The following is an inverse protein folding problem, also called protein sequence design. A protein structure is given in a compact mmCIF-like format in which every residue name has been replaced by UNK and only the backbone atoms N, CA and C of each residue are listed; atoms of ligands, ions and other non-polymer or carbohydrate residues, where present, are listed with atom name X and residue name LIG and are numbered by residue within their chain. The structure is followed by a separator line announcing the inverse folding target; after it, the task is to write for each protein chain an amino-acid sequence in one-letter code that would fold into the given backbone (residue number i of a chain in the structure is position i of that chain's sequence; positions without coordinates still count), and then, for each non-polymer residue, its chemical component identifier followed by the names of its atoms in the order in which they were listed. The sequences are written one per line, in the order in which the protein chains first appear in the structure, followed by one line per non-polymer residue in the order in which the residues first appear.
data_IF_146774048540
#
_entry.id   IF_146774048540
#
_cell.length_a   1.000
_cell.length_b   1.000
_cell.length_c   1.000
_cell.angle_alpha   90.00
_cell.angle_beta   90.00
_cell.angle_gamma   90.00
#
_symmetry.space_group_name_H-M   'P 1'
#
loop_
_entity.id
_entity.type
_entity.pdbx_description
1 polymer ?
#
# COMPACT_ATOMS: atom_id res chain seq x y z
N UNK A 1 -16.83 3.39 -14.59
CA UNK A 1 -15.93 2.84 -15.58
C UNK A 1 -15.67 1.45 -14.86
N UNK A 2 -14.23 1.28 -14.36
CA UNK A 2 -13.64 0.11 -13.78
C UNK A 2 -14.70 -0.86 -13.03
N UNK A 3 -15.82 -0.27 -12.29
CA UNK A 3 -16.63 -0.94 -11.75
C UNK A 3 -17.66 -1.12 -12.57
N UNK A 4 -18.09 -0.22 -13.12
CA UNK A 4 -19.56 -0.86 -14.53
C UNK A 4 -18.80 -2.09 -15.52
N UNK A 5 -16.96 -2.29 -15.96
CA UNK A 5 -16.86 -2.67 -16.69
C UNK A 5 -16.06 -3.70 -15.81
N UNK A 6 -16.46 -4.14 -14.50
CA UNK A 6 -16.13 -5.51 -13.93
C UNK A 6 -14.59 -5.73 -13.88
N UNK A 7 -13.84 -4.50 -13.93
CA UNK A 7 -12.75 -4.80 -13.81
C UNK A 7 -11.95 -4.47 -12.80
N UNK A 8 -10.86 -5.73 -11.92
CA UNK A 8 -9.99 -5.80 -10.90
C UNK A 8 -9.56 -4.27 -10.47
N UNK A 9 -10.13 -4.01 -9.21
CA UNK A 9 -9.85 -3.31 -8.58
C UNK A 9 -8.89 -3.00 -7.66
N UNK A 10 -7.46 -3.20 -7.75
CA UNK A 10 -6.55 -3.59 -6.59
C UNK A 10 -6.85 -2.44 -5.42
N UNK A 11 -6.61 -0.99 -5.57
CA UNK A 11 -7.04 -0.17 -4.41
C UNK A 11 -7.60 1.02 -5.27
N UNK A 12 -7.54 2.05 -4.39
CA UNK A 12 -8.25 3.45 -4.54
C UNK A 12 -7.41 4.51 -4.72
N UNK A 13 -6.74 5.12 -5.82
CA UNK A 13 -6.34 6.83 -5.51
C UNK A 13 -7.21 7.59 -4.57
N UNK A 14 -7.19 7.67 -3.38
CA UNK A 14 -8.82 9.02 -2.71
C UNK A 14 -7.90 10.17 -3.54
N UNK A 15 -6.37 10.38 -3.10
CA UNK A 15 -6.19 11.88 -3.58
C UNK A 15 -4.45 11.61 -3.54
N UNK A 16 -3.98 13.06 -4.26
CA UNK A 16 -2.56 13.14 -4.29
C UNK A 16 -2.35 14.51 -4.28
N UNK A 17 -1.18 14.89 -3.38
CA UNK A 17 -0.65 16.15 -3.31
C UNK A 17 1.06 16.17 -3.66
N UNK A 18 1.46 17.41 -4.18
CA UNK A 18 2.97 18.24 -4.64
C UNK A 18 3.07 19.10 -4.28
N UNK A 19 4.47 19.44 -3.46
CA UNK A 19 4.54 20.66 -3.50
C UNK A 19 6.09 20.81 -3.30
N UNK A 20 6.95 21.99 -2.86
CA UNK A 20 8.40 22.17 -3.12
C UNK A 20 9.02 22.80 -1.69
N UNK A 21 9.83 22.46 -1.22
CA UNK A 21 10.56 23.12 -0.29
C UNK A 21 10.94 24.27 0.01
N UNK A 22 10.82 24.68 -1.22
CA UNK A 22 10.99 26.74 -1.28
C UNK A 22 12.25 27.00 -0.37
N UNK A 23 12.65 28.05 -0.12
CA UNK A 23 13.73 28.52 0.96
C UNK A 23 13.82 27.56 2.14
N UNK A 24 12.81 27.06 2.53
CA UNK A 24 12.68 26.38 3.92
C UNK A 24 13.29 25.57 4.00
N UNK A 25 14.32 25.09 3.27
CA UNK A 25 15.05 23.82 3.27
C UNK A 25 16.81 24.09 3.93
N UNK A 26 17.55 23.92 4.41
CA UNK A 26 18.91 24.18 5.66
C UNK A 26 20.02 23.97 3.82
N UNK A 27 19.92 23.56 2.91
CA UNK A 27 20.58 23.10 1.35
C UNK A 27 19.70 22.30 0.83
N UNK A 28 20.56 22.09 -0.65
CA UNK A 28 20.00 21.40 -1.79
C UNK A 28 19.61 20.20 -1.86
N UNK A 29 20.43 19.49 -0.76
CA UNK A 29 20.43 18.01 -0.29
C UNK A 29 19.77 17.80 0.97
N UNK A 30 19.05 18.46 1.58
CA UNK A 30 18.39 18.85 2.85
C UNK A 30 16.94 18.70 2.97
N UNK A 31 16.09 17.84 3.19
CA UNK A 31 15.04 17.72 2.88
C UNK A 31 14.41 18.98 3.80
N UNK A 32 13.10 19.57 3.74
CA UNK A 32 12.33 20.45 5.11
C UNK A 32 11.23 19.63 5.42
N UNK A 33 11.49 19.50 6.85
CA UNK A 33 10.46 19.15 7.71
C UNK A 33 9.01 19.48 7.44
N UNK A 34 9.19 20.98 7.41
CA UNK A 34 7.59 21.95 7.14
C UNK A 34 6.88 21.74 6.03
N UNK A 35 7.71 21.42 5.05
CA UNK A 35 8.01 21.27 3.66
C UNK A 35 6.50 19.58 3.08
N UNK A 36 7.26 18.73 4.03
CA UNK A 36 6.63 17.00 3.73
C UNK A 36 5.57 17.10 4.89
N UNK A 37 5.63 17.79 5.71
CA UNK A 37 4.13 18.23 7.23
C UNK A 37 2.50 18.81 6.06
N UNK A 38 3.47 19.87 5.03
CA UNK A 38 2.43 20.59 5.08
C UNK A 38 1.95 19.75 3.37
N UNK A 39 2.78 19.06 3.04
CA UNK A 39 2.39 18.11 1.82
C UNK A 39 1.55 16.82 2.59
N UNK A 40 2.15 16.63 3.76
CA UNK A 40 1.19 15.29 3.98
C UNK A 40 -0.62 15.76 4.69
N UNK A 41 -0.41 16.72 5.26
CA UNK A 41 -1.67 17.78 5.77
C UNK A 41 -2.57 17.66 4.64
N UNK A 42 -2.08 18.17 3.51
CA UNK A 42 -2.95 19.03 2.58
C UNK A 42 -3.11 17.58 1.48
N UNK A 43 -2.54 16.01 1.34
CA UNK A 43 -2.91 15.31 0.60
C UNK A 43 -4.02 14.76 1.85
N UNK A 44 -4.12 14.71 2.93
CA UNK A 44 -4.98 14.28 3.82
C UNK A 44 -6.30 14.70 3.59
N UNK A 45 -5.92 16.35 3.53
CA UNK A 45 -7.14 17.18 3.89
C UNK A 45 -7.76 17.09 1.89
N UNK A 46 -7.01 16.88 0.84
CA UNK A 46 -7.76 16.55 -0.42
C UNK A 46 -8.21 15.56 -0.55
N UNK A 47 -8.13 14.46 0.22
CA UNK A 47 -8.36 13.32 0.12
C UNK A 47 -9.26 12.61 1.26
N UNK A 48 -9.91 13.95 1.71
CA UNK A 48 -11.28 14.01 3.11
C UNK A 48 -11.11 13.10 3.84
N UNK A 49 -9.46 12.27 4.28
CA UNK A 49 -8.95 11.68 5.37
C UNK A 49 -8.30 11.96 6.63
N UNK A 50 -8.99 11.57 7.41
CA UNK A 50 -8.45 11.95 8.58
C UNK A 50 -7.36 11.10 9.27
N UNK A 51 -6.39 12.23 9.93
CA UNK A 51 -5.04 11.07 10.84
C UNK A 51 -5.21 10.06 11.03
N UNK A 52 -6.06 9.91 12.05
CA UNK A 52 -6.92 8.74 12.76
C UNK A 52 -7.17 7.89 11.58
N UNK A 53 -7.43 7.80 10.01
CA UNK A 53 -8.26 7.12 9.43
C UNK A 53 -7.00 6.33 8.62
N UNK A 54 -5.60 6.53 8.64
CA UNK A 54 -4.21 5.74 8.05
C UNK A 54 -4.15 5.12 9.37
N UNK A 55 -3.74 3.97 8.51
CA UNK A 55 -2.98 2.62 9.77
C UNK A 55 -1.77 2.40 8.92
N UNK A 56 -1.05 2.86 7.83
CA UNK A 56 0.05 3.20 7.35
C UNK A 56 0.92 3.78 6.43
N UNK A 57 2.12 3.91 6.48
CA UNK A 57 2.70 5.08 5.66
C UNK A 57 3.60 4.32 5.10
N UNK A 58 4.05 4.33 3.69
CA UNK A 58 4.77 3.49 3.41
C UNK A 58 6.04 5.04 2.69
N UNK A 59 6.95 5.01 3.85
CA UNK A 59 7.93 6.32 3.75
C UNK A 59 9.00 6.24 2.45
N UNK A 60 9.45 7.35 2.23
CA UNK A 60 10.62 7.59 1.16
C UNK A 60 12.06 6.46 1.64
N UNK A 61 11.84 6.60 2.97
CA UNK A 61 13.25 5.82 4.05
C UNK A 61 14.33 5.00 3.05
N UNK A 62 15.27 6.30 2.78
CA UNK A 62 16.46 5.96 1.89
C UNK A 62 17.62 5.54 2.66
N UNK A 63 17.40 5.24 3.94
CA UNK A 63 18.49 4.86 5.31
C UNK A 63 19.86 5.78 5.54
N UNK A 64 19.41 7.64 4.91
CA UNK A 64 19.88 8.02 5.60
C UNK A 64 19.90 8.88 6.67
N UNK A 65 20.71 9.09 7.71
CA UNK A 65 20.74 9.46 8.97
C UNK A 65 19.29 10.83 9.05
N UNK A 66 19.99 12.10 8.35
CA UNK A 66 19.74 13.12 8.04
C UNK A 66 18.18 13.08 7.69
N UNK A 67 18.03 12.39 6.71
CA UNK A 67 16.52 11.90 5.82
C UNK A 67 15.66 11.30 6.38
N UNK A 68 15.81 10.55 7.47
CA UNK A 68 15.24 9.27 8.21
C UNK A 68 14.42 10.30 9.35
N UNK A 69 15.67 10.70 9.87
CA UNK A 69 15.07 11.72 10.77
C UNK A 69 13.99 13.05 10.67
N UNK A 70 14.27 13.30 9.66
CA UNK A 70 13.32 14.54 9.04
C UNK A 70 11.81 13.97 8.89
N UNK A 71 11.83 12.55 7.85
CA UNK A 71 10.89 12.32 7.79
C UNK A 71 10.09 11.44 8.92
N UNK A 72 10.39 11.18 9.92
CA UNK A 72 10.15 10.31 11.34
C UNK A 72 9.46 11.50 11.86
N UNK A 73 9.86 12.97 12.29
CA UNK A 73 9.70 14.14 12.60
C UNK A 73 8.53 14.92 11.98
N UNK A 74 8.42 14.67 10.71
CA UNK A 74 7.07 15.08 9.89
C UNK A 74 5.96 14.05 10.59
N UNK A 75 6.17 12.88 10.44
CA UNK A 75 5.21 11.67 10.91
C UNK A 75 4.79 11.50 12.55
N UNK A 76 5.98 12.33 13.49
CA UNK A 76 5.19 12.47 14.90
C UNK A 76 4.46 13.76 14.47
N UNK A 77 4.67 14.96 14.03
CA UNK A 77 4.48 16.49 13.82
C UNK A 77 2.98 16.04 13.76
N UNK A 78 2.17 15.08 12.41
CA UNK A 78 1.36 15.21 11.88
C UNK A 78 0.14 14.43 12.99
N UNK A 79 0.64 12.57 12.83
CA UNK A 79 0.54 11.54 13.49
C UNK A 79 0.19 12.07 15.29
N UNK A 80 1.12 12.43 16.19
CA UNK A 80 1.22 12.52 17.32
C UNK A 80 1.27 11.18 18.00
N UNK A 81 0.64 10.81 19.08
CA UNK A 81 0.26 9.71 19.72
C UNK A 81 -0.58 8.60 19.02
N UNK A 82 -0.93 8.76 17.65
CA UNK A 82 -2.17 7.82 16.99
C UNK A 82 -1.33 6.90 16.65
N UNK A 83 -1.58 5.70 16.13
CA UNK A 83 -0.94 4.59 16.06
C UNK A 83 -0.71 4.32 14.33
N UNK A 84 0.25 4.12 14.13
CA UNK A 84 1.09 4.25 13.01
C UNK A 84 1.55 3.21 11.93
N UNK A 85 1.60 2.18 11.43
CA UNK A 85 2.79 1.45 11.09
C UNK A 85 3.30 2.35 9.72
N UNK A 86 4.83 1.94 10.00
CA UNK A 86 5.89 2.09 8.39
C UNK A 86 6.65 1.18 7.75
N UNK A 87 6.88 1.90 6.69
CA UNK A 87 7.78 0.78 6.20
C UNK A 87 8.42 1.62 4.79
N UNK A 88 9.46 1.28 4.37
CA UNK A 88 10.13 1.24 2.90
C UNK A 88 10.12 -0.02 2.53
N UNK A 89 10.02 0.24 1.03
CA UNK A 89 10.36 -0.93 -0.24
C UNK A 89 11.43 -1.03 -0.65
N UNK A 90 12.36 0.32 -0.13
CA UNK A 90 13.32 0.02 -0.41
C UNK A 90 14.21 -0.80 -0.20
N UNK A 91 14.22 -1.03 1.50
CA UNK A 91 14.95 -1.99 1.91
C UNK A 91 14.80 -3.54 1.25
N UNK A 92 14.14 -3.64 -0.03
CA UNK A 92 13.67 -5.09 -0.56
C UNK A 92 14.41 -4.76 -1.74
N UNK A 93 14.47 -4.16 -2.36
CA UNK A 93 14.92 -3.44 -3.75
C UNK A 93 15.94 -2.22 -4.44
N UNK A 94 16.39 -1.50 -3.33
CA UNK A 94 16.79 -0.49 -3.40
C UNK A 94 16.32 1.10 -3.55
N UNK A 95 16.78 1.85 -3.82
CA UNK A 95 16.74 3.25 -4.71
C UNK A 95 16.39 3.08 -5.72
N UNK A 96 14.93 3.06 -6.22
CA UNK A 96 15.00 3.08 -7.84
C UNK A 96 14.80 4.22 -8.84
N UNK A 97 15.47 5.43 -7.80
CA UNK A 97 15.24 6.95 -9.04
C UNK A 97 14.03 7.32 -9.22
N UNK A 98 13.95 7.97 -10.30
CA UNK A 98 12.39 8.07 -10.45
C UNK A 98 11.65 7.41 -10.26
N UNK A 99 11.46 6.11 -10.12
CA UNK A 99 10.65 4.65 -10.40
C UNK A 99 10.07 4.59 -8.94
N UNK A 100 10.96 5.15 -7.72
CA UNK A 100 10.89 4.81 -6.37
C UNK A 100 9.14 5.39 -5.92
N UNK A 101 8.70 6.51 -6.30
CA UNK A 101 7.49 6.83 -6.35
C UNK A 101 6.44 5.89 -6.64
N UNK A 102 6.61 5.12 -7.67
CA UNK A 102 5.55 3.79 -7.99
C UNK A 102 5.96 2.66 -7.25
N UNK A 103 6.87 2.45 -7.13
CA UNK A 103 7.25 1.29 -6.00
C UNK A 103 6.68 1.33 -4.97
N UNK A 104 6.82 2.72 -4.20
CA UNK A 104 5.95 2.75 -3.06
C UNK A 104 4.44 2.60 -3.36
N UNK A 105 4.20 2.86 -4.33
CA UNK A 105 2.54 2.99 -4.92
C UNK A 105 2.23 1.46 -5.01
N UNK A 106 2.75 0.89 -5.45
CA UNK A 106 2.98 -0.61 -6.06
C UNK A 106 2.42 -1.42 -4.78
N UNK A 107 3.99 -1.41 -4.02
CA UNK A 107 3.52 -2.21 -2.90
C UNK A 107 2.49 -1.74 -1.67
N UNK A 108 1.99 -0.64 -1.75
CA UNK A 108 1.16 -0.10 -0.84
C UNK A 108 -0.21 -0.54 -1.21
N UNK A 109 -0.42 -0.84 -2.79
CA UNK A 109 -1.69 -0.90 -3.20
C UNK A 109 -1.43 -2.83 -2.97
N UNK A 110 -0.49 -3.34 -3.11
CA UNK A 110 -0.59 -5.29 -2.77
C UNK A 110 -0.81 -5.27 -1.28
N UNK A 111 -0.57 -4.59 -0.40
CA UNK A 111 -1.14 -4.37 0.95
C UNK A 111 -2.05 -4.21 1.37
N UNK A 112 -2.70 -3.35 0.91
CA UNK A 112 -4.14 -3.48 0.62
C UNK A 112 -5.25 -4.36 0.12
N UNK A 113 -5.11 -4.71 -1.10
CA UNK A 113 -5.50 -5.99 -1.39
C UNK A 113 -5.55 -7.16 -0.62
N UNK A 114 -3.94 -7.55 -0.13
CA UNK A 114 -3.93 -8.58 0.98
C UNK A 114 -4.39 -8.49 2.06
N UNK A 115 -4.77 -6.91 2.59
CA UNK A 115 -5.19 -7.21 4.13
C UNK A 115 -3.68 -7.19 4.71
N UNK A 116 -2.52 -7.03 4.17
CA UNK A 116 -1.54 -7.23 5.28
C UNK A 116 -0.32 -6.42 5.02
N UNK A 117 0.25 -6.36 6.16
CA UNK A 117 1.55 -5.59 6.74
C UNK A 117 2.66 -6.71 5.86
N UNK A 118 3.82 -6.14 5.36
CA UNK A 118 5.19 -6.65 4.74
C UNK A 118 6.46 -6.04 5.63
N UNK A 119 6.84 -7.06 5.95
CA UNK A 119 8.52 -6.10 6.92
C UNK A 119 9.52 -5.41 5.79
N UNK A 120 9.68 -3.92 6.78
CA UNK A 120 11.13 -3.62 6.33
C UNK A 120 12.61 -4.32 6.68
N UNK A 121 12.72 -5.22 5.66
CA UNK A 121 14.30 -5.69 6.06
C UNK A 121 15.19 -5.16 6.13
N UNK A 122 15.94 -5.80 6.52
CA UNK A 122 17.31 -4.80 7.50
C UNK A 122 17.06 -3.69 7.87
N UNK A 123 15.88 -4.06 8.63
CA UNK A 123 15.86 -2.94 10.03
C UNK A 123 16.46 -3.29 11.18
N UNK A 124 17.35 -2.56 11.96
CA UNK A 124 17.79 -2.75 13.65
C UNK A 124 17.12 -1.61 14.29
N UNK A 125 16.96 -0.55 14.08
CA UNK A 125 16.32 0.23 15.32
C UNK A 125 15.90 1.79 14.69
N UNK A 126 14.81 2.02 14.95
CA UNK A 126 13.76 2.87 14.77
C UNK A 126 14.91 4.38 14.84
N UNK A 127 14.13 5.26 13.86
CA UNK A 127 15.05 6.88 14.11
C UNK A 127 14.70 7.14 15.61
N UNK A 128 15.42 8.20 15.96
CA UNK A 128 15.61 8.64 17.44
C UNK A 128 14.14 9.38 17.84
N UNK A 129 13.74 10.06 16.74
CA UNK A 129 12.77 10.40 17.15
C UNK A 129 11.43 10.03 16.88
N UNK A 130 11.78 8.33 16.69
CA UNK A 130 10.25 7.61 16.66
C UNK A 130 10.54 6.93 18.20
N UNK A 131 11.16 7.15 19.18
CA UNK A 131 12.26 6.55 20.13
C UNK A 131 10.86 7.55 20.94
N UNK A 132 10.79 8.53 21.36
CA UNK A 132 10.23 8.99 22.36
C UNK A 132 8.90 8.83 22.91
N UNK A 133 8.64 9.07 24.46
CA UNK A 133 7.43 8.71 25.17
C UNK A 133 6.45 9.24 24.76
N UNK A 134 5.49 8.03 24.59
CA UNK A 134 4.19 8.30 23.84
C UNK A 134 3.95 8.97 22.40
N UNK A 135 5.18 8.42 21.32
CA UNK A 135 5.13 7.82 20.19
C UNK A 135 4.62 6.23 19.70
N UNK A 136 3.32 6.63 18.92
CA UNK A 136 3.06 4.88 18.61
C UNK A 136 2.78 4.75 17.21
N UNK A 137 4.16 5.29 16.45
CA UNK A 137 4.65 5.16 15.38
C UNK A 137 5.61 3.90 15.18
N UNK A 138 5.25 2.77 14.81
CA UNK A 138 5.75 1.24 14.55
C UNK A 138 6.51 0.99 13.41
N UNK A 139 7.49 0.87 13.10
CA UNK A 139 8.22 0.00 12.07
C UNK A 139 7.39 -1.48 11.70
N UNK A 140 7.11 -1.74 10.30
CA UNK A 140 6.38 -3.50 10.44
C UNK A 140 8.22 -4.22 9.66
N UNK A 141 8.26 -5.16 10.89
CA UNK A 141 9.06 -5.87 11.20
C UNK A 141 9.22 -7.12 10.82
N UNK A 142 7.92 -7.42 10.46
CA UNK A 142 7.51 -8.65 10.21
C UNK A 142 5.85 -8.66 9.47
N UNK A 143 5.87 -9.97 8.40
CA UNK A 143 4.13 -9.68 8.20
C UNK A 143 3.24 -10.34 8.86
N UNK A 144 2.10 -9.69 8.83
CA UNK A 144 1.16 -9.92 9.87
C UNK A 144 -0.15 -9.06 9.05
N UNK A 145 -1.19 -9.82 9.35
CA UNK A 145 -2.46 -9.33 8.85
C UNK A 145 -3.02 -7.70 9.53
N UNK A 146 -3.48 -7.07 8.27
CA UNK A 146 -3.95 -5.81 8.45
C UNK A 146 -5.04 -5.67 9.26
N UNK A 147 -5.95 -6.00 10.37
CA UNK A 147 -6.80 -5.94 10.61
C UNK A 147 -7.38 -4.51 10.77
N UNK A 148 -8.68 -4.32 10.57
CA UNK A 148 -8.83 -3.05 10.34
C UNK A 148 -10.82 -3.32 10.54
N UNK A 149 -11.55 -3.09 11.24
CA UNK A 149 -12.85 -2.84 11.79
C UNK A 149 -13.75 -1.26 10.09
N UNK A 150 -12.87 -0.64 9.97
CA UNK A 150 -13.14 0.29 9.22
C UNK A 150 -12.25 0.17 7.62
N UNK A 151 -12.81 1.29 6.32
CA UNK A 151 -11.57 0.89 5.14
C UNK A 151 -9.88 0.87 5.23
N UNK A 152 -9.08 0.11 5.06
CA UNK A 152 -8.11 0.16 4.97
C UNK A 152 -7.32 1.50 4.16
N UNK A 153 -6.38 2.44 5.11
CA UNK A 153 -6.04 3.90 4.26
C UNK A 153 -4.65 3.64 4.42
N UNK A 154 -3.51 3.72 3.27
CA UNK A 154 -2.60 3.94 3.89
C UNK A 154 -2.11 5.28 2.96
N UNK A 155 -1.14 5.94 2.90
CA UNK A 155 -0.21 7.14 2.12
C UNK A 155 1.15 6.68 2.05
N UNK A 156 1.41 6.89 1.13
CA UNK A 156 2.71 7.35 0.21
C UNK A 156 3.74 8.18 0.05
N UNK A 157 4.86 8.19 0.57
CA UNK A 157 5.58 9.45 0.63
C UNK A 157 6.77 8.88 -0.70
N UNK A 158 6.99 9.83 -1.21
CA UNK A 158 7.93 10.44 -1.93
C UNK A 158 8.54 11.72 -1.96
N UNK A 159 10.05 11.56 -1.90
CA UNK A 159 10.64 12.64 -1.30
C UNK A 159 12.09 12.88 -2.69
N UNK A 160 12.05 14.12 -3.53
CA UNK A 160 13.32 14.68 -4.40
C UNK A 160 14.45 15.47 -3.82
N UNK A 161 15.65 15.57 -4.06
CA UNK A 161 16.79 16.09 -3.69
C UNK A 161 16.60 17.66 -3.70
N UNK A 162 15.89 17.67 -4.78
CA UNK A 162 15.66 19.10 -5.35
C UNK A 162 14.64 20.05 -4.16
N UNK A 163 13.69 19.16 -3.44
CA UNK A 163 12.59 19.43 -2.36
C UNK A 163 11.53 19.22 -2.79
N UNK A 164 11.49 18.64 -3.78
CA UNK A 164 10.02 18.33 -4.05
C UNK A 164 9.55 17.12 -3.42
N UNK A 165 8.09 17.24 -2.72
CA UNK A 165 7.72 16.27 -2.09
C UNK A 165 6.34 15.84 -2.64
N UNK A 166 5.90 14.46 -2.59
CA UNK A 166 4.56 13.82 -3.36
C UNK A 166 4.64 13.00 -2.42
N UNK A 167 2.87 13.40 -2.32
CA UNK A 167 2.60 12.26 -1.44
C UNK A 167 0.88 11.64 -2.18
N UNK A 168 0.44 10.61 -1.74
CA UNK A 168 -0.80 9.77 -2.37
C UNK A 168 -1.27 9.34 -1.67
N UNK A 169 -2.50 9.10 -0.98
CA UNK A 169 -3.72 8.26 -0.59
C UNK A 169 -4.29 7.45 -1.00
N UNK A 170 -4.32 6.22 -0.32
CA UNK A 170 -4.76 5.19 -1.19
C UNK A 170 -5.20 4.28 -0.19
N UNK A 171 -6.84 4.13 -0.48
CA UNK A 171 -7.62 3.53 0.26
C UNK A 171 -7.78 1.93 -0.42
N UNK A 172 -8.30 0.93 0.34
CA UNK A 172 -8.79 0.02 0.12
C UNK A 172 -10.16 -0.41 -0.94
N UNK A 173 -10.05 -1.23 -2.04
CA UNK A 173 -11.50 -1.07 -2.40
C UNK A 173 -12.01 -2.54 -1.87
N UNK A 174 -13.24 -2.37 -1.59
CA UNK A 174 -14.42 -3.16 -0.82
C UNK A 174 -15.22 -3.32 -1.74
N UNK A 175 -15.45 -4.25 -2.71
CA UNK A 175 -16.03 -4.56 -3.68
C UNK A 175 -17.67 -4.65 -2.75
N UNK A 176 -18.59 -4.40 -3.37
CA UNK A 176 -20.44 -4.40 -2.79
C UNK A 176 -20.61 -5.18 -3.29
N UNK A 177 -20.10 -6.70 -3.51
CA UNK A 177 -20.58 -7.65 -4.73
C UNK A 177 -22.10 -8.18 -3.86
N UNK A 178 -23.24 -7.76 -4.44
CA UNK A 178 -24.49 -8.42 -3.71
C UNK A 178 -24.77 -9.77 -4.60
N UNK A 179 -23.30 -10.99 -4.19
CA UNK A 179 -23.99 -12.16 -5.07
C UNK A 179 -24.99 -12.95 -4.59
N UNK A 180 -26.38 -12.89 -5.65
CA UNK A 180 -26.67 -14.14 -5.63
C UNK A 180 -26.66 -15.55 -4.99
N UNK A 181 -27.29 -16.19 -4.50
CA UNK A 181 -27.57 -17.99 -4.50
C UNK A 181 -26.77 -18.32 -5.70
N UNK A 182 -25.93 -18.88 -5.22
CA UNK A 182 -25.09 -20.12 -6.27
C UNK A 182 -26.32 -20.87 -7.22
N UNK A 183 -27.10 -21.06 -8.05
CA UNK A 183 -27.37 -22.01 -8.83
C UNK A 183 -26.98 -23.24 -8.56
N UNK A 184 -27.92 -24.33 -8.49
CA UNK A 184 -27.53 -25.63 -8.80
C UNK A 184 -27.95 -26.04 -10.00
N UNK A 185 -26.72 -25.82 -11.04
CA UNK A 185 -26.95 -26.14 -12.64
C UNK A 185 -25.39 -26.59 -13.08
N UNK A 186 -25.50 -27.60 -13.74
CA UNK A 186 -24.34 -27.95 -14.30
C UNK A 186 -23.27 -26.46 -15.24
N UNK A 187 -22.26 -26.37 -14.63
CA UNK A 187 -21.42 -25.58 -15.05
C UNK A 187 -20.48 -26.18 -16.48
N UNK A 188 -19.91 -25.30 -17.10
CA UNK A 188 -19.22 -25.99 -18.41
C UNK A 188 -17.67 -25.11 -17.89
N UNK A 189 -16.99 -26.14 -18.04
CA UNK A 189 -15.61 -25.75 -17.62
C UNK A 189 -14.41 -25.96 -19.28
N UNK A 190 -13.75 -25.07 -19.30
CA UNK A 190 -13.19 -24.99 -20.85
C UNK A 190 -11.83 -24.84 -20.64
N UNK A 191 -11.23 -26.10 -20.88
CA UNK A 191 -9.49 -25.95 -20.50
C UNK A 191 -8.42 -25.90 -22.19
N UNK A 192 -7.58 -25.40 -22.40
CA UNK A 192 -6.85 -25.67 -23.28
C UNK A 192 -5.00 -25.55 -23.08
N UNK A 193 -4.27 -26.15 -23.87
CA UNK A 193 -2.89 -26.40 -23.30
C UNK A 193 -2.26 -26.92 -24.18
N UNK A 194 -1.04 -26.59 -24.55
CA UNK A 194 -0.42 -26.99 -25.39
C UNK A 194 -0.12 -28.31 -26.23
N UNK A 195 -0.40 -29.33 -25.70
CA UNK A 195 -0.40 -30.82 -25.18
C UNK A 195 -1.65 -31.24 -24.54
N UNK A 196 -2.20 -32.54 -24.95
CA UNK A 196 -3.28 -32.91 -24.19
C UNK A 196 -2.78 -33.22 -22.52
N UNK A 197 -1.62 -33.73 -22.49
CA UNK A 197 -0.95 -33.96 -20.86
C UNK A 197 -1.10 -32.46 -20.14
N UNK A 198 -0.95 -31.76 -21.03
CA UNK A 198 -0.74 -30.12 -20.51
C UNK A 198 -2.13 -29.91 -20.18
N UNK A 199 -3.13 -29.94 -21.30
CA UNK A 199 -4.86 -29.75 -20.79
C UNK A 199 -5.32 -30.52 -19.56
N UNK A 200 -4.83 -31.73 -19.54
CA UNK A 200 -4.77 -32.68 -18.75
C UNK A 200 -4.54 -32.67 -16.94
N UNK A 201 -3.15 -31.61 -17.06
CA UNK A 201 -2.94 -31.42 -15.89
C UNK A 201 -3.38 -30.28 -15.52
N UNK A 202 -3.99 -29.20 -16.51
CA UNK A 202 -4.56 -27.83 -16.14
C UNK A 202 -6.27 -28.18 -15.20
N UNK A 203 -6.36 -29.41 -15.88
CA UNK A 203 -7.82 -29.64 -15.92
C UNK A 203 -7.75 -30.48 -14.20
N UNK A 204 -6.80 -31.14 -14.25
CA UNK A 204 -6.41 -31.42 -12.37
C UNK A 204 -6.20 -30.65 -11.55
N UNK A 205 -5.46 -29.71 -11.80
CA UNK A 205 -4.75 -28.36 -11.02
C UNK A 205 -6.38 -27.78 -10.42
N UNK A 206 -6.93 -27.26 -11.57
CA UNK A 206 -8.40 -26.32 -11.53
C UNK A 206 -9.06 -27.38 -10.49
N UNK A 207 -9.27 -28.79 -10.79
CA UNK A 207 -10.57 -29.34 -10.18
C UNK A 207 -9.83 -29.52 -8.78
N UNK A 208 -8.22 -29.80 -8.13
CA UNK A 208 -8.11 -29.55 -7.21
C UNK A 208 -8.20 -28.41 -6.37
N UNK A 209 -7.89 -26.87 -7.15
CA UNK A 209 -7.95 -25.68 -6.46
C UNK A 209 -9.70 -25.29 -5.99
N UNK A 210 -10.28 -25.63 -6.92
CA UNK A 210 -11.83 -25.38 -6.33
C UNK A 210 -12.18 -26.08 -5.41
N UNK A 211 -11.79 -27.51 -5.33
CA UNK A 211 -12.15 -28.60 -3.74
C UNK A 211 -11.37 -28.30 -2.93
N UNK A 212 -10.20 -27.41 -3.18
CA UNK A 212 -9.44 -27.55 -1.46
C UNK A 212 -9.91 -25.62 -0.99
N UNK A 213 -10.56 -24.80 -2.05
CA UNK A 213 -10.54 -23.80 -1.73
C UNK A 213 -12.09 -23.41 -1.84
N UNK A 214 -12.92 -22.56 -1.48
CA UNK A 214 -14.15 -22.35 -1.11
C UNK A 214 -14.66 -21.32 -2.44
N UNK A 215 -14.70 -22.14 -3.64
CA UNK A 215 -14.58 -20.93 -4.91
C UNK A 215 -16.16 -21.54 -5.44
N UNK A 216 -16.71 -20.34 -5.32
CA UNK A 216 -18.41 -20.57 -6.42
C UNK A 216 -17.94 -21.29 -7.75
N UNK A 217 -18.83 -22.53 -8.66
CA UNK A 217 -18.61 -23.04 -9.71
C UNK A 217 -18.86 -21.53 -11.17
N UNK A 218 -19.89 -20.84 -10.32
CA UNK A 218 -20.22 -19.85 -12.08
C UNK A 218 -19.42 -19.18 -11.85
N UNK A 219 -18.28 -18.47 -11.01
CA UNK A 219 -17.02 -17.73 -11.32
C UNK A 219 -15.74 -18.21 -11.65
N UNK A 220 -15.55 -19.16 -10.94
CA UNK A 220 -14.69 -20.33 -11.65
C UNK A 220 -14.93 -20.79 -13.40
N UNK A 221 -16.04 -21.29 -13.46
CA UNK A 221 -16.69 -21.27 -14.93
C UNK A 221 -16.51 -20.48 -15.95
N UNK A 222 -17.08 -19.12 -15.39
CA UNK A 222 -16.73 -17.48 -16.39
C UNK A 222 -15.14 -17.22 -16.37
N UNK A 223 -14.53 -17.29 -15.52
CA UNK A 223 -12.81 -17.07 -15.76
C UNK A 223 -12.24 -18.11 -16.58
N UNK A 224 -12.46 -19.44 -16.79
CA UNK A 224 -12.09 -20.16 -17.34
C UNK A 224 -12.45 -20.22 -19.31
#
# INVERSE_FOLDING_TARGET
DAVADHDHIVAVIKGTFVNNDGSRKAGFAAPSVFGQEECMRSVLAVSEVGEDEVGYYEAHGTATELGDAIEARMLKNVYGSRPLKIGSVKSNIGHTNMAAGVANVIKTALMLENRTFVPTINHSEPADELKTPGCAITVCTKTEEWKSDSQRIAVCGAVGMGGANAMAVLGEYVEDIQRGEEEAKPYLFIYSGASKEAAKKISEDVAAYVTENDVRFDDAAYTL
#
